data_IF_025851050373
#
_entry.id   IF_025851050373
#
_cell.length_a   1.000
_cell.length_b   1.000
_cell.length_c   1.000
_cell.angle_alpha   90.00
_cell.angle_beta   90.00
_cell.angle_gamma   90.00
#
_symmetry.space_group_name_H-M   'P 1'
#
loop_
_entity.id
_entity.type
_entity.pdbx_description
1 polymer ?
#
# COMPACT_ATOMS: atom_id res chain seq x y z
N UNK A 1 -14.54 0.92 -3.13
CA UNK A 1 -13.16 1.43 -3.25
C UNK A 1 -12.22 1.73 -3.88
N UNK A 2 -11.82 2.90 -5.13
CA UNK A 2 -11.25 2.83 -6.03
C UNK A 2 -9.37 2.94 -6.24
N UNK A 3 -8.92 2.79 -7.09
CA UNK A 3 -7.29 2.87 -6.79
C UNK A 3 -6.93 4.50 -6.50
N UNK A 4 -7.35 5.46 -6.89
CA UNK A 4 -6.80 6.83 -5.97
C UNK A 4 -7.02 6.77 -4.62
N UNK A 5 -8.34 5.86 -4.30
CA UNK A 5 -8.50 6.17 -2.84
C UNK A 5 -7.64 5.20 -1.84
N UNK A 6 -7.05 3.63 -3.07
CA UNK A 6 -5.93 3.18 -1.70
C UNK A 6 -4.62 3.62 -2.08
N UNK A 7 -4.54 4.22 -3.02
CA UNK A 7 -3.19 5.26 -3.15
C UNK A 7 -2.80 6.24 -1.51
N UNK A 8 -4.05 6.77 -1.80
CA UNK A 8 -4.06 7.67 -0.67
C UNK A 8 -3.66 7.24 0.81
N UNK A 9 -4.44 5.97 0.83
CA UNK A 9 -4.78 5.09 2.22
C UNK A 9 -3.85 4.31 2.51
N UNK A 10 -2.89 4.12 1.74
CA UNK A 10 -2.00 2.52 1.62
C UNK A 10 -1.06 2.34 2.79
N UNK A 11 -0.54 4.26 3.18
CA UNK A 11 0.22 4.23 4.47
C UNK A 11 -0.51 4.46 5.87
N UNK A 12 -1.48 4.76 6.05
CA UNK A 12 -2.50 5.00 6.63
C UNK A 12 -1.92 3.65 7.85
N UNK A 13 -1.85 4.10 9.31
CA UNK A 13 -1.81 3.35 10.03
C UNK A 13 -2.90 2.38 10.69
N UNK A 14 -4.11 2.75 10.18
CA UNK A 14 -5.26 1.92 9.99
C UNK A 14 -6.02 1.51 8.65
N UNK A 15 -4.80 1.75 7.75
CA UNK A 15 -5.66 1.42 6.33
C UNK A 15 -6.33 0.18 6.68
N UNK A 16 -5.89 -1.10 7.26
CA UNK A 16 -6.45 -2.44 7.16
C UNK A 16 -8.29 -2.59 7.41
N UNK A 17 -8.09 -1.33 8.70
CA UNK A 17 -9.76 -1.49 9.13
C UNK A 17 -10.55 -0.61 8.63
N UNK A 18 -10.21 -0.19 7.77
CA UNK A 18 -11.21 1.40 6.83
C UNK A 18 -10.95 0.49 5.94
N UNK A 19 -10.40 -0.44 5.04
CA UNK A 19 -10.31 -1.24 3.77
C UNK A 19 -11.40 -2.08 3.75
N UNK A 20 -11.31 -3.22 5.16
CA UNK A 20 -11.63 -4.62 5.03
C UNK A 20 -13.07 -4.22 5.29
N UNK A 21 -13.70 -5.41 4.77
CA UNK A 21 -15.51 -5.54 4.27
C UNK A 21 -15.70 -4.37 3.33
N UNK A 22 -14.90 -3.75 2.42
CA UNK A 22 -15.50 -2.62 1.93
C UNK A 22 -15.36 -3.89 0.37
N UNK A 23 -15.65 -3.37 -1.10
CA UNK A 23 -16.06 -3.87 -2.18
C UNK A 23 -14.69 -3.29 -3.19
N UNK A 24 -14.32 -3.93 -3.86
CA UNK A 24 -13.31 -3.39 -5.06
C UNK A 24 -13.77 -4.10 -6.67
N UNK A 25 -13.65 -3.02 -7.34
CA UNK A 25 -13.48 -4.04 -9.01
C UNK A 25 -11.96 -4.38 -9.01
N UNK A 26 -12.09 -5.26 -9.40
CA UNK A 26 -10.79 -5.97 -9.41
C UNK A 26 -10.66 -6.47 -10.97
N UNK A 27 -9.42 -5.99 -11.58
CA UNK A 27 -8.58 -6.68 -13.05
C UNK A 27 -8.60 -8.32 -12.78
N UNK A 28 -9.32 -9.10 -13.67
CA UNK A 28 -8.59 -10.43 -13.64
C UNK A 28 -7.90 -11.27 -14.25
N UNK A 29 -7.86 -10.27 -15.52
CA UNK A 29 -7.16 -10.56 -16.83
C UNK A 29 -7.98 -10.34 -18.18
N UNK A 30 -7.72 -10.66 -19.05
CA UNK A 30 -8.62 -10.63 -20.51
C UNK A 30 -9.22 -11.55 -20.97
N UNK A 31 -10.61 -11.48 -21.90
CA UNK A 31 -10.34 -12.62 -22.34
C UNK A 31 -11.20 -12.41 -23.64
N UNK A 32 -11.02 -13.07 -24.76
CA UNK A 32 -10.85 -12.26 -26.29
C UNK A 32 -10.43 -10.61 -26.29
N UNK A 33 -9.68 -10.24 -26.00
CA UNK A 33 -9.00 -8.99 -26.26
C UNK A 33 -9.27 -8.08 -24.90
N UNK A 34 -10.74 -8.35 -24.94
CA UNK A 34 -10.96 -7.52 -23.34
C UNK A 34 -10.82 -7.34 -21.63
N UNK A 35 -10.24 -6.71 -21.29
CA UNK A 35 -10.49 -6.88 -19.92
C UNK A 35 -11.14 -7.18 -18.68
N UNK A 36 -11.31 -8.13 -18.41
CA UNK A 36 -13.03 -8.46 -17.66
C UNK A 36 -12.22 -8.47 -15.73
N UNK A 37 -13.11 -7.57 -15.20
CA UNK A 37 -13.43 -7.25 -14.11
C UNK A 37 -14.37 -8.30 -13.27
N UNK A 38 -14.18 -7.87 -11.91
CA UNK A 38 -15.56 -8.93 -10.72
C UNK A 38 -15.03 -7.92 -9.91
N UNK A 39 -16.75 -7.69 -9.40
CA UNK A 39 -16.89 -7.31 -7.85
C UNK A 39 -16.10 -8.71 -6.59
N UNK A 40 -15.62 -8.08 -5.67
CA UNK A 40 -15.08 -8.50 -4.86
C UNK A 40 -15.03 -7.79 -3.53
N UNK A 41 -15.08 -8.74 -2.64
CA UNK A 41 -15.30 -8.03 -0.70
C UNK A 41 -13.37 -8.02 -0.78
N UNK A 42 -12.98 -7.03 -0.29
CA UNK A 42 -11.61 -7.13 0.66
C UNK A 42 -11.66 -7.84 2.01
N UNK A 43 -11.27 -8.96 2.21
CA UNK A 43 -11.95 -10.20 3.55
C UNK A 43 -10.16 -9.56 4.55
N UNK A 44 -9.37 -9.28 4.06
CA UNK A 44 -7.96 -8.98 4.65
C UNK A 44 -7.00 -8.18 3.88
N UNK A 45 -6.08 -7.65 4.61
CA UNK A 45 -4.71 -6.85 3.66
C UNK A 45 -3.64 -7.56 4.42
N UNK A 46 -2.61 -7.99 3.11
CA UNK A 46 -1.54 -8.71 3.85
C UNK A 46 -0.10 -8.16 3.38
N UNK A 47 0.84 -8.77 3.46
CA UNK A 47 2.07 -8.25 3.34
C UNK A 47 2.74 -9.26 1.43
N UNK A 48 2.90 -9.03 0.52
CA UNK A 48 3.64 -9.60 -0.45
C UNK A 48 5.22 -9.73 -0.57
N UNK A 49 5.58 -10.20 -0.89
CA UNK A 49 7.13 -10.60 -1.34
C UNK A 49 7.99 -9.49 -2.09
N UNK A 50 6.71 -9.00 -3.04
CA UNK A 50 6.91 -8.22 -4.43
C UNK A 50 6.79 -6.86 -3.82
N UNK A 51 7.77 -5.48 -4.15
CA UNK A 51 7.29 -4.25 -3.57
C UNK A 51 7.07 -4.03 -4.92
N UNK A 52 5.74 -2.76 -5.40
CA UNK A 52 5.61 -2.82 -6.73
C UNK A 52 5.03 -1.49 -6.71
N UNK A 53 4.57 -0.88 -8.00
CA UNK A 53 4.27 1.00 -7.67
C UNK A 53 2.82 1.05 -8.18
N UNK A 54 2.45 1.82 -7.18
CA UNK A 54 0.86 1.95 -6.68
C UNK A 54 0.97 3.80 -7.30
N UNK A 55 0.59 3.85 -8.63
CA UNK A 55 0.27 5.70 -8.99
C UNK A 55 1.82 6.13 -8.52
N UNK A 56 1.63 7.28 -7.26
CA UNK A 56 2.72 8.10 -7.18
C UNK A 56 3.85 7.24 -6.37
N UNK A 57 3.11 6.38 -5.46
CA UNK A 57 3.68 5.69 -3.96
C UNK A 57 4.16 4.62 -5.01
N UNK A 58 4.72 3.62 -3.51
CA UNK A 58 5.15 2.15 -3.68
C UNK A 58 4.98 1.21 -2.47
N UNK A 59 4.35 -0.05 -2.52
CA UNK A 59 3.76 -0.63 -1.76
C UNK A 59 4.00 -2.42 -1.47
N UNK A 60 4.04 -3.02 -0.60
CA UNK A 60 4.10 -4.76 -0.81
C UNK A 60 2.72 -5.40 -0.20
N UNK A 61 1.98 -3.99 0.23
CA UNK A 61 0.42 -4.68 0.40
C UNK A 61 -0.35 -5.19 -0.60
N UNK A 62 -0.91 -6.30 -0.11
CA UNK A 62 -1.94 -7.04 -0.94
C UNK A 62 -3.25 -7.37 -0.32
N UNK A 63 -3.84 -7.41 -0.82
CA UNK A 63 -5.51 -7.82 -0.63
C UNK A 63 -5.99 -8.76 -0.66
N UNK A 64 -6.41 -9.18 0.39
CA UNK A 64 -7.23 -10.85 -0.45
C UNK A 64 -8.46 -10.18 -0.34
N UNK A 65 -8.87 -11.02 -1.47
CA UNK A 65 -10.38 -10.16 -1.89
C UNK A 65 -11.35 -12.08 -2.23
N UNK A 66 -12.45 -11.79 -1.65
CA UNK A 66 -13.75 -12.94 -1.98
C UNK A 66 -14.25 -12.11 -3.02
N UNK A 67 -14.66 -13.56 -3.45
CA UNK A 67 -15.54 -13.49 -4.85
C UNK A 67 -16.66 -14.63 -4.91
N UNK A 68 -17.36 -15.02 -4.18
CA UNK A 68 -18.51 -15.96 -3.99
C UNK A 68 -17.40 -16.75 -2.82
N UNK A 69 -17.20 -17.63 -3.20
CA UNK A 69 -16.21 -18.91 -1.66
C UNK A 69 -14.97 -18.74 -2.34
N UNK A 70 -14.50 -18.00 -3.35
CA UNK A 70 -13.41 -18.26 -3.72
C UNK A 70 -12.54 -17.27 -3.11
N UNK A 71 -11.32 -17.27 -2.59
CA UNK A 71 -10.47 -16.44 -1.90
C UNK A 71 -9.06 -16.07 -3.01
N UNK A 72 -8.25 -14.91 -3.26
CA UNK A 72 -7.32 -14.78 -3.88
C UNK A 72 -6.38 -13.49 -3.32
N UNK A 73 -5.14 -13.51 -3.20
CA UNK A 73 -4.49 -12.28 -2.88
C UNK A 73 -4.09 -11.46 -4.12
N UNK A 74 -4.74 -10.25 -4.05
CA UNK A 74 -4.18 -9.39 -5.56
C UNK A 74 -3.42 -8.12 -5.06
N UNK A 75 -2.68 -7.33 -6.21
CA UNK A 75 -1.89 -6.16 -5.83
C UNK A 75 -2.71 -5.18 -5.96
N UNK A 76 -2.57 -3.92 -5.25
CA UNK A 76 -3.76 -3.03 -5.35
C UNK A 76 -3.07 -2.64 -6.73
N UNK A 77 -2.92 -2.39 -7.80
CA UNK A 77 -2.44 -1.82 -9.05
C UNK A 77 -3.56 -2.51 -9.67
N UNK A 78 -4.15 -3.23 -9.72
CA UNK A 78 -5.31 -4.07 -10.32
C UNK A 78 -6.48 -3.28 -10.55
N UNK A 79 -6.83 -2.61 -8.63
CA UNK A 79 -8.14 -2.27 -8.48
C UNK A 79 -8.37 -1.56 -9.92
N UNK A 80 -10.17 -1.22 -10.13
CA UNK A 80 -10.24 -0.34 -11.21
C UNK A 80 -10.70 1.17 -10.58
N UNK A 81 -10.40 1.84 -11.08
CA UNK A 81 -11.08 3.58 -10.72
C UNK A 81 -12.37 3.59 -11.26
N UNK A 82 -12.94 2.92 -11.69
CA UNK A 82 -14.41 2.87 -12.36
C UNK A 82 -15.58 2.23 -11.43
N UNK A 83 -16.64 2.52 -11.20
CA UNK A 83 -18.07 2.10 -10.83
C UNK A 83 -17.96 0.64 -11.35
N UNK A 84 -19.01 -0.14 -10.45
CA UNK A 84 -19.72 -1.40 -10.61
C UNK A 84 -20.64 -1.58 -11.63
N UNK A 85 -19.95 -2.19 -12.99
CA UNK A 85 -21.26 -2.25 -14.40
C UNK A 85 -22.49 -2.88 -13.51
N UNK A 86 -23.74 -3.14 -13.61
CA UNK A 86 -24.39 -3.40 -13.26
C UNK A 86 -24.72 -5.10 -13.90
N UNK A 87 -24.02 -5.47 -14.98
CA UNK A 87 -23.32 -7.01 -15.26
C UNK A 87 -21.99 -7.73 -14.05
N UNK A 88 -21.71 -6.47 -13.80
CA UNK A 88 -20.42 -7.08 -12.79
C UNK A 88 -21.31 -7.54 -11.12
N UNK A 89 -22.20 -6.58 -11.05
CA UNK A 89 -22.71 -6.38 -10.03
C UNK A 89 -23.51 -7.47 -9.82
N UNK A 90 -24.67 -7.72 -11.15
CA UNK A 90 -25.55 -9.08 -11.31
C UNK A 90 -24.53 -10.57 -11.28
N UNK A 91 -23.73 -10.78 -11.71
CA UNK A 91 -22.79 -12.07 -11.77
C UNK A 91 -22.46 -12.25 -10.14
N UNK A 92 -22.08 -11.41 -9.41
CA UNK A 92 -21.25 -11.25 -8.14
C UNK A 92 -22.67 -11.69 -7.27
N UNK A 93 -23.51 -10.92 -7.66
CA UNK A 93 -24.92 -11.38 -6.93
C UNK A 93 -25.28 -12.98 -6.44
N UNK A 94 -25.11 -13.02 -8.21
CA UNK A 94 -25.72 -14.62 -8.73
C UNK A 94 -24.92 -15.74 -7.76
N UNK A 95 -23.54 -15.18 -7.84
CA UNK A 95 -22.43 -16.03 -7.74
C UNK A 95 -22.03 -16.37 -6.02
N UNK A 96 -22.95 -14.97 -5.17
CA UNK A 96 -23.17 -15.24 -4.28
C UNK A 96 -24.26 -16.08 -2.93
N UNK A 97 -25.44 -16.04 -4.06
CA UNK A 97 -26.48 -16.87 -3.85
C UNK A 97 -26.34 -18.34 -4.26
N UNK A 98 -25.67 -18.76 -5.37
CA UNK A 98 -25.44 -19.83 -5.59
C UNK A 98 -24.35 -20.45 -4.75
N UNK A 99 -23.76 -20.14 -4.33
CA UNK A 99 -22.52 -20.68 -2.68
C UNK A 99 -23.00 -19.88 -1.74
N UNK A 100 -24.02 -19.68 -1.44
CA UNK A 100 -24.98 -20.04 -0.01
C UNK A 100 -23.66 -18.54 0.58
N UNK A 101 -23.74 -17.35 0.02
CA UNK A 101 -22.55 -16.28 0.57
C UNK A 101 -23.58 -14.91 0.69
N UNK A 102 -23.40 -14.87 2.21
CA UNK A 102 -24.24 -13.94 2.84
C UNK A 102 -24.11 -12.63 1.82
N UNK A 103 -24.87 -11.90 1.43
CA UNK A 103 -24.87 -10.22 0.93
C UNK A 103 -24.69 -9.44 2.06
N UNK A 104 -24.29 -8.36 2.05
CA UNK A 104 -23.87 -7.06 3.04
C UNK A 104 -25.56 -6.77 3.25
N UNK A 105 -25.20 -6.26 4.37
CA UNK A 105 -26.69 -5.64 4.64
C UNK A 105 -26.45 -4.36 4.46
N UNK A 106 -27.43 -3.32 4.39
CA UNK A 106 -27.51 -1.61 3.69
C UNK A 106 -26.51 -1.24 5.00
N UNK A 107 -26.78 -1.56 6.08
CA UNK A 107 -26.27 -0.76 7.47
C UNK A 107 -24.82 -1.26 7.27
N UNK A 108 -24.53 -2.15 6.97
CA UNK A 108 -22.84 -2.51 6.86
C UNK A 108 -22.26 -1.46 5.81
N UNK A 109 -22.90 -1.45 4.67
CA UNK A 109 -23.03 -0.32 3.70
C UNK A 109 -22.49 1.19 3.77
N UNK A 110 -23.93 1.47 4.55
CA UNK A 110 -23.73 2.80 5.32
C UNK A 110 -22.53 3.14 6.13
N UNK A 111 -22.49 1.87 6.93
CA UNK A 111 -20.77 2.28 7.79
C UNK A 111 -19.55 2.45 7.38
N UNK A 112 -19.54 1.49 6.01
CA UNK A 112 -18.92 1.16 5.31
C UNK A 112 -18.30 2.88 4.91
N UNK A 113 -19.47 3.20 3.99
CA UNK A 113 -19.30 4.36 3.40
C UNK A 113 -19.25 5.70 4.49
N UNK A 114 -19.32 5.82 5.78
CA UNK A 114 -19.03 6.91 7.31
C UNK A 114 -17.53 6.63 7.21
N UNK A 115 -17.02 5.59 7.68
CA UNK A 115 -15.75 4.85 7.67
C UNK A 115 -14.43 5.15 6.72
N UNK A 116 -14.75 5.49 5.40
CA UNK A 116 -14.59 6.03 3.96
C UNK A 116 -14.17 7.39 4.20
N UNK A 117 -15.76 7.92 4.66
CA UNK A 117 -15.61 9.49 4.81
C UNK A 117 -14.34 10.05 5.55
N UNK A 118 -14.77 9.17 6.70
CA UNK A 118 -14.07 9.90 7.68
C UNK A 118 -11.94 9.81 7.63
N UNK A 119 -11.75 8.81 7.15
CA UNK A 119 -10.32 8.65 6.64
C UNK A 119 -10.00 9.26 5.47
N UNK A 120 -11.05 10.13 4.99
CA UNK A 120 -10.45 10.40 3.85
C UNK A 120 -10.26 12.35 4.15
N UNK A 121 -11.13 12.68 5.53
CA UNK A 121 -11.12 14.34 6.19
C UNK A 121 -10.13 14.23 7.41
N UNK A 122 -9.37 12.86 8.03
CA UNK A 122 -8.54 12.39 8.82
C UNK A 122 -7.78 13.19 8.70
N UNK A 123 -7.25 14.57 9.44
CA UNK A 123 -6.45 15.29 10.30
C UNK A 123 -5.33 14.05 10.67
N UNK A 124 -4.22 14.32 10.10
CA UNK A 124 -3.28 13.66 10.74
C UNK A 124 -2.34 14.05 12.24
N UNK A 125 -2.27 13.24 12.95
CA UNK A 125 -1.76 13.57 13.75
C UNK A 125 -0.29 13.26 13.93
N UNK A 126 0.76 13.90 14.91
CA UNK A 126 2.28 13.44 14.28
C UNK A 126 3.09 12.15 14.52
N UNK A 127 2.37 11.45 15.16
CA UNK A 127 2.75 9.82 15.62
C UNK A 127 2.24 9.17 14.30
N UNK A 128 1.23 9.82 13.55
CA UNK A 128 0.53 9.35 12.33
C UNK A 128 1.60 9.74 11.25
N UNK A 129 1.96 10.79 11.21
CA UNK A 129 2.77 11.08 10.20
C UNK A 129 4.55 10.20 10.42
N UNK A 130 4.59 10.33 11.15
CA UNK A 130 6.19 9.53 11.40
C UNK A 130 6.06 8.32 11.00
N UNK A 131 5.13 7.62 11.56
CA UNK A 131 4.96 6.17 11.29
C UNK A 131 4.77 6.16 9.42
N UNK A 132 3.86 7.03 8.88
CA UNK A 132 3.31 6.85 7.36
C UNK A 132 4.75 7.40 6.68
N UNK A 133 6.14 7.87 7.42
CA UNK A 133 7.50 8.54 6.41
C UNK A 133 7.92 7.13 6.82
N UNK A 134 8.19 6.39 7.84
CA UNK A 134 8.75 5.05 8.14
C UNK A 134 8.39 4.08 7.04
N UNK A 135 7.12 4.14 7.05
CA UNK A 135 6.51 2.80 5.64
C UNK A 135 6.99 3.31 4.28
N UNK A 136 6.64 4.52 4.35
CA UNK A 136 7.00 5.48 3.09
C UNK A 136 9.22 4.84 2.48
N UNK A 137 9.79 5.19 3.59
CA UNK A 137 11.15 4.95 3.44
C UNK A 137 11.60 3.38 3.36
N UNK A 138 10.72 2.86 4.01
CA UNK A 138 11.02 1.21 3.63
C UNK A 138 10.72 0.74 2.01
N UNK A 139 10.81 1.58 1.45
CA UNK A 139 10.27 0.91 0.03
C UNK A 139 11.05 2.56 -1.07
N UNK A 140 11.43 3.52 -0.41
CA UNK A 140 12.57 3.62 -0.91
C UNK A 140 13.88 3.25 -1.79
N UNK A 141 14.31 3.54 -3.23
CA UNK A 141 15.49 3.05 -3.64
C UNK A 141 16.96 3.39 -3.23
N UNK A 142 17.39 3.35 -2.35
CA UNK A 142 18.43 3.83 -1.69
C UNK A 142 19.40 4.60 -2.05
N UNK A 143 19.51 5.85 -2.58
CA UNK A 143 20.24 6.96 -2.61
C UNK A 143 20.44 7.78 -1.38
N UNK A 144 19.56 8.03 -0.41
CA UNK A 144 19.23 8.17 0.75
C UNK A 144 20.21 8.14 2.03
N UNK A 145 20.55 6.58 1.94
CA UNK A 145 21.41 6.29 3.17
C UNK A 145 23.14 6.39 2.67
N UNK A 146 22.74 6.14 0.89
CA UNK A 146 24.77 6.27 0.60
C UNK A 146 24.93 8.01 0.69
N UNK A 147 23.79 8.94 0.62
CA UNK A 147 24.07 10.57 0.70
C UNK A 147 24.78 10.71 2.10
N UNK A 148 23.15 10.21 3.15
CA UNK A 148 23.46 10.55 4.62
C UNK A 148 24.45 9.53 5.08
N UNK A 149 25.29 8.59 4.52
CA UNK A 149 26.02 7.93 5.57
C UNK A 149 27.37 8.70 4.63
N UNK A 150 27.31 8.93 3.87
CA UNK A 150 28.76 9.95 2.97
C UNK A 150 28.62 10.74 4.07
N UNK A 151 27.55 11.84 4.20
CA UNK A 151 27.28 13.19 4.93
C UNK A 151 27.92 13.01 6.50
N UNK A 152 27.32 11.74 6.94
CA UNK A 152 27.87 11.27 8.21
C UNK A 152 29.79 11.14 8.25
N UNK A 153 30.03 10.41 7.69
CA UNK A 153 31.13 9.81 7.63
C UNK A 153 32.03 11.12 7.24
N UNK A 154 32.11 12.26 5.96
CA UNK A 154 32.51 13.18 5.72
C UNK A 154 32.69 13.96 7.68
N UNK A 155 31.62 14.24 7.94
CA UNK A 155 31.20 14.98 9.47
C UNK A 155 32.26 14.11 10.65
N UNK A 156 32.38 13.02 10.35
CA UNK A 156 33.15 11.99 11.66
C UNK A 156 34.88 12.35 11.07
N UNK A 157 34.88 12.40 9.66
CA UNK A 157 36.72 12.78 9.51
C UNK A 157 36.76 14.00 9.57
N UNK A 158 35.84 15.23 9.43
CA UNK A 158 36.35 16.72 10.20
C UNK A 158 36.43 16.31 11.38
N UNK A 159 35.66 15.93 12.38
CA UNK A 159 36.13 16.09 13.44
C UNK A 159 37.47 15.01 14.18
N UNK A 160 37.67 13.72 13.12
CA UNK A 160 38.56 13.16 13.53
C UNK A 160 39.82 13.84 13.08
N UNK A 161 39.88 14.72 12.06
CA UNK A 161 41.08 16.27 11.71
C UNK A 161 40.83 16.84 12.53
N UNK A 162 39.75 17.01 13.09
CA UNK A 162 39.93 18.39 14.28
C UNK A 162 39.83 18.22 15.93
N UNK A 163 40.34 16.81 15.90
CA UNK A 163 40.76 16.23 17.17
C UNK A 163 42.93 15.83 16.88
N UNK A 164 43.29 15.77 16.02
CA UNK A 164 44.32 15.33 15.76
C UNK A 164 44.48 13.48 15.29
N UNK A 165 43.45 13.10 15.21
CA UNK A 165 43.55 11.69 15.28
C UNK A 165 43.13 11.13 13.34
N UNK A 166 44.47 11.14 12.96
CA UNK A 166 45.15 10.86 11.63
C UNK A 166 44.67 9.60 11.25
N UNK A 167 44.48 9.03 11.84
CA UNK A 167 44.19 6.99 11.88
C UNK A 167 43.14 6.61 11.49
N UNK A 168 42.17 7.32 12.52
CA UNK A 168 40.65 7.17 12.36
C UNK A 168 39.79 8.10 11.29
N UNK A 169 40.73 9.34 10.85
CA UNK A 169 40.36 10.14 9.79
C UNK A 169 41.14 9.24 8.09
N UNK A 170 41.87 8.99 8.21
CA UNK A 170 41.94 7.90 7.10
C UNK A 170 41.32 6.21 6.84
N UNK A 171 41.03 5.80 8.11
CA UNK A 171 40.13 4.73 8.03
C UNK A 171 38.83 5.30 8.18
N UNK A 172 38.07 6.04 7.64
CA UNK A 172 36.94 6.93 7.29
C UNK A 172 36.75 7.50 6.05
N UNK A 173 38.37 7.40 5.86
CA UNK A 173 38.40 8.17 4.15
C UNK A 173 38.31 6.56 3.51
N UNK A 174 38.79 6.07 3.53
CA UNK A 174 38.78 4.60 3.14
C UNK A 174 37.09 3.90 2.85
N UNK A 175 36.37 4.17 4.14
CA UNK A 175 35.47 4.17 4.06
C UNK A 175 34.31 4.66 2.97
N UNK A 176 34.91 6.18 2.71
CA UNK A 176 34.35 7.20 1.93
C UNK A 176 34.48 6.56 0.26
N UNK A 177 35.53 6.22 0.48
CA UNK A 177 35.93 6.00 -1.30
C UNK A 177 35.37 3.94 -1.32
N UNK A 178 35.05 3.03 -0.47
CA UNK A 178 34.66 2.16 -1.01
C UNK A 178 33.19 2.38 -0.38
N UNK A 179 32.62 3.19 -0.33
CA UNK A 179 30.83 3.36 -0.49
C UNK A 179 30.77 3.91 -1.50
#
# INVERSE_FOLDING_TARGET
MSRHKMERFVHLPFFSRVVQGCFVRIGIGNHNGKPVYRVAQISDVVETAKIYQLGETRTNKGLRLRHGTQERVFRLEFISNQEFTEPEYLKWRDTCEKHNVDLPSVEHVETKIKDIKEAMIYEFKEEDIEKMIKEKERFKTNPYNYAMKKTQLMKDRDMAQSRGDDDEARRINQQLQEL
#
